data_IF_277342162425
#
_entry.id   IF_277342162425
#
_cell.length_a   1.000
_cell.length_b   1.000
_cell.length_c   1.000
_cell.angle_alpha   90.00
_cell.angle_beta   90.00
_cell.angle_gamma   90.00
#
_symmetry.space_group_name_H-M   'P 1'
#
loop_
_entity.id
_entity.type
_entity.pdbx_description
1 polymer ?
#
# COMPACT_ATOMS: atom_id res chain seq x y z
N UNK A 1 -2.52 -11.64 -41.34
CA UNK A 1 -2.85 -11.13 -40.34
C UNK A 1 -1.90 -11.62 -39.58
N UNK A 2 -1.53 -9.59 -38.35
CA UNK A 2 -0.87 -10.25 -37.48
C UNK A 2 -1.21 -11.20 -36.47
N UNK A 3 -0.05 -11.96 -36.16
CA UNK A 3 -0.71 -13.15 -34.82
C UNK A 3 -1.03 -12.51 -33.85
N UNK A 4 -1.80 -13.05 -33.16
CA UNK A 4 -2.52 -12.25 -32.23
C UNK A 4 -3.83 -11.07 -32.59
N UNK A 5 -4.23 -10.91 -33.31
CA UNK A 5 -5.06 -9.62 -33.98
C UNK A 5 -6.67 -10.81 -34.07
N UNK A 6 -7.38 -10.50 -34.20
CA UNK A 6 -8.97 -11.07 -34.57
C UNK A 6 -9.40 -10.34 -35.54
N UNK A 7 -9.99 -10.91 -35.96
CA UNK A 7 -10.47 -10.05 -37.47
C UNK A 7 -11.63 -9.38 -37.42
N UNK A 8 -12.41 -9.36 -35.70
CA UNK A 8 -12.92 -8.75 -35.53
C UNK A 8 -12.57 -7.43 -34.79
N UNK A 9 -11.15 -7.28 -33.91
CA UNK A 9 -10.31 -6.37 -33.84
C UNK A 9 -9.79 -5.35 -34.68
N UNK A 10 -9.40 -6.37 -36.41
CA UNK A 10 -8.74 -5.60 -36.99
C UNK A 10 -9.62 -4.98 -37.54
N UNK A 11 -11.16 -5.61 -37.69
CA UNK A 11 -12.32 -4.10 -37.96
C UNK A 11 -12.55 -3.23 -37.25
N UNK A 12 -12.13 -3.57 -35.94
CA UNK A 12 -12.70 -1.97 -35.06
C UNK A 12 -11.46 -1.40 -35.20
N UNK A 13 -10.20 -1.93 -35.31
CA UNK A 13 -9.13 -0.80 -35.28
C UNK A 13 -9.05 -0.27 -36.66
N UNK A 14 -9.76 -0.84 -38.42
CA UNK A 14 -9.97 0.12 -39.05
C UNK A 14 -11.01 0.89 -39.21
N UNK A 15 -11.88 0.76 -38.68
CA UNK A 15 -13.03 1.49 -38.04
C UNK A 15 -12.81 2.80 -37.47
N UNK A 16 -12.28 2.83 -36.48
CA UNK A 16 -11.82 3.80 -35.47
C UNK A 16 -10.77 4.74 -36.44
N UNK A 17 -10.16 4.30 -37.60
CA UNK A 17 -8.83 4.86 -37.52
C UNK A 17 -9.47 5.91 -38.91
N UNK A 18 -10.70 5.59 -39.68
CA UNK A 18 -11.23 6.10 -40.50
C UNK A 18 -12.68 7.20 -40.14
N UNK A 19 -12.52 7.04 -38.44
CA UNK A 19 -13.51 8.06 -38.06
C UNK A 19 -14.43 7.22 -37.48
N UNK A 20 -15.00 6.27 -36.88
CA UNK A 20 -15.89 5.57 -36.12
C UNK A 20 -15.40 6.13 -35.19
N UNK A 21 -16.76 6.36 -34.07
CA UNK A 21 -16.38 6.27 -32.30
C UNK A 21 -17.36 5.53 -31.46
N UNK A 22 -17.49 4.76 -31.96
CA UNK A 22 -18.10 3.56 -31.48
C UNK A 22 -16.80 2.58 -31.38
N UNK A 23 -16.70 1.99 -29.91
CA UNK A 23 -15.70 0.79 -29.86
C UNK A 23 -16.29 -0.28 -28.36
N UNK A 24 -15.83 -1.64 -29.01
CA UNK A 24 -16.91 -2.06 -28.16
C UNK A 24 -15.59 -2.88 -26.98
N UNK A 25 -16.09 -3.32 -25.71
CA UNK A 25 -15.59 -3.32 -25.01
C UNK A 25 -14.65 -4.40 -24.86
N UNK A 26 -14.87 -5.34 -25.59
CA UNK A 26 -14.16 -6.43 -25.50
C UNK A 26 -13.31 -6.72 -26.63
N UNK A 27 -13.20 -5.89 -27.80
CA UNK A 27 -11.75 -5.92 -28.19
C UNK A 27 -11.27 -4.53 -27.87
N UNK A 28 -11.45 -3.85 -26.47
CA UNK A 28 -10.65 -2.45 -26.67
C UNK A 28 -9.00 -2.41 -26.20
N UNK A 29 -8.63 -3.36 -25.52
CA UNK A 29 -7.44 -3.50 -25.09
C UNK A 29 -6.63 -4.29 -26.56
N UNK A 30 -7.18 -5.31 -27.11
CA UNK A 30 -6.58 -5.55 -28.69
C UNK A 30 -6.19 -4.38 -29.58
N UNK A 31 -7.36 -3.65 -29.62
CA UNK A 31 -7.10 -2.47 -30.31
C UNK A 31 -6.44 -1.43 -30.31
N UNK A 32 -6.33 -1.51 -28.85
CA UNK A 32 -5.29 -0.97 -28.08
C UNK A 32 -3.61 -0.71 -27.85
N UNK A 33 -3.09 -2.68 -28.22
CA UNK A 33 -2.23 -2.90 -28.15
C UNK A 33 -1.70 -2.68 -29.99
N UNK A 34 -2.64 -3.19 -30.87
CA UNK A 34 -1.96 -2.63 -32.01
C UNK A 34 -2.08 -1.49 -32.60
N UNK A 35 -2.91 -0.45 -31.85
CA UNK A 35 -3.09 1.25 -32.42
C UNK A 35 -1.59 1.49 -31.65
N UNK A 36 -0.95 1.07 -30.96
CA UNK A 36 0.12 1.17 -30.42
C UNK A 36 1.45 0.28 -30.67
N UNK A 37 1.32 -0.78 -31.09
CA UNK A 37 2.14 -0.93 -32.03
C UNK A 37 2.95 -0.72 -33.74
N UNK A 38 1.34 -0.04 -33.79
CA UNK A 38 1.27 0.45 -35.66
C UNK A 38 1.38 2.26 -35.67
N UNK A 39 1.92 2.50 -34.34
CA UNK A 39 1.87 3.66 -33.91
C UNK A 39 1.06 4.81 -34.65
N UNK A 40 -0.27 4.55 -34.00
CA UNK A 40 -1.38 5.39 -34.05
C UNK A 40 -1.96 6.02 -32.87
N UNK A 41 -1.66 7.20 -32.62
CA UNK A 41 -2.20 7.70 -31.44
C UNK A 41 -3.32 8.31 -31.22
N UNK A 42 -3.91 8.73 -32.50
CA UNK A 42 -5.63 9.27 -32.60
C UNK A 42 -6.16 8.24 -31.72
N UNK A 43 -5.92 7.13 -32.50
CA UNK A 43 -6.73 5.79 -31.77
C UNK A 43 -6.50 5.30 -30.45
N UNK A 44 -5.23 5.38 -30.80
CA UNK A 44 -4.89 4.67 -28.98
C UNK A 44 -5.70 5.69 -27.97
N UNK A 45 -5.46 7.04 -28.32
CA UNK A 45 -6.52 8.11 -27.26
C UNK A 45 -7.84 7.34 -26.96
N UNK A 46 -8.20 7.31 -28.21
CA UNK A 46 -9.60 7.21 -28.45
C UNK A 46 -10.02 5.68 -27.58
N UNK A 47 -9.10 4.52 -27.85
CA UNK A 47 -9.39 3.61 -26.70
C UNK A 47 -8.84 3.97 -25.20
N UNK A 48 -7.95 4.79 -24.58
CA UNK A 48 -7.48 5.03 -23.83
C UNK A 48 -8.73 6.06 -22.89
N UNK A 49 -9.54 6.81 -23.27
CA UNK A 49 -10.51 7.45 -23.47
C UNK A 49 -12.03 6.28 -23.03
N UNK A 50 -11.95 5.68 -24.16
CA UNK A 50 -13.24 4.66 -23.61
C UNK A 50 -12.56 3.63 -22.30
N UNK A 51 -11.16 3.17 -22.41
CA UNK A 51 -11.01 2.23 -21.00
C UNK A 51 -11.13 2.86 -19.66
N UNK A 52 -10.80 4.10 -20.02
CA UNK A 52 -11.58 5.14 -18.41
C UNK A 52 -12.91 5.21 -18.15
N UNK A 53 -13.61 5.50 -18.71
CA UNK A 53 -14.89 5.52 -18.80
C UNK A 53 -15.58 4.20 -18.11
N UNK A 54 -15.15 2.79 -18.95
CA UNK A 54 -15.15 1.64 -18.08
C UNK A 54 -14.56 1.73 -16.85
N UNK A 55 -13.40 1.88 -16.88
CA UNK A 55 -13.28 1.83 -15.51
C UNK A 55 -13.98 2.57 -14.42
N UNK A 56 -14.13 3.63 -14.51
CA UNK A 56 -15.15 4.54 -14.23
C UNK A 56 -16.63 3.74 -13.77
N UNK A 57 -16.92 2.85 -14.20
CA UNK A 57 -18.25 2.71 -13.95
C UNK A 57 -17.67 0.70 -14.15
N UNK A 58 -16.53 1.00 -12.91
CA UNK A 58 -16.48 -1.00 -12.38
C UNK A 58 -17.16 -1.80 -12.63
N UNK A 59 -18.31 -1.51 -11.68
CA UNK A 59 -19.70 -2.58 -11.05
C UNK A 59 -19.80 -3.72 -12.08
N UNK A 60 -19.76 -2.88 -13.75
CA UNK A 60 -20.45 -3.48 -14.15
C UNK A 60 -19.74 -4.23 -15.56
N UNK A 61 -18.47 -4.02 -14.79
CA UNK A 61 -17.67 -4.61 -15.69
C UNK A 61 -17.43 -6.25 -14.87
N UNK A 62 -16.91 -7.05 -15.85
CA UNK A 62 -17.03 -8.53 -15.30
C UNK A 62 -15.08 -8.66 -14.85
N UNK A 63 -14.78 -9.65 -13.51
CA UNK A 63 -13.60 -9.59 -13.11
C UNK A 63 -12.70 -10.06 -13.89
N UNK A 64 -12.71 -11.07 -15.02
CA UNK A 64 -11.79 -11.21 -15.96
C UNK A 64 -11.76 -10.31 -17.08
N UNK A 65 -12.55 -9.45 -17.42
CA UNK A 65 -12.12 -7.91 -18.03
C UNK A 65 -11.30 -7.36 -17.15
N UNK A 66 -11.58 -6.83 -16.08
CA UNK A 66 -10.46 -6.44 -15.25
C UNK A 66 -9.31 -6.94 -14.98
N UNK A 67 -9.08 -8.32 -15.03
CA UNK A 67 -7.80 -8.81 -14.65
C UNK A 67 -7.23 -8.67 -16.07
N UNK A 68 -7.84 -8.94 -17.24
CA UNK A 68 -7.07 -8.52 -18.32
C UNK A 68 -6.87 -7.35 -18.37
N UNK A 69 -7.53 -6.48 -18.15
CA UNK A 69 -6.85 -4.32 -18.04
C UNK A 69 -5.89 -4.60 -17.46
N UNK A 70 -6.08 -5.05 -15.76
CA UNK A 70 -4.76 -5.18 -15.10
C UNK A 70 -3.24 -5.95 -16.08
N UNK A 71 -3.51 -6.74 -16.02
CA UNK A 71 -2.17 -7.60 -17.48
C UNK A 71 -1.91 -6.55 -17.93
N UNK A 72 -2.67 -6.64 -18.79
CA UNK A 72 -2.40 -5.22 -19.97
C UNK A 72 -1.64 -3.82 -19.69
N UNK A 73 -2.14 -3.56 -18.46
CA UNK A 73 -1.05 -1.88 -18.19
C UNK A 73 -0.19 -2.89 -17.65
N UNK A 74 0.18 -3.82 -17.17
CA UNK A 74 1.73 -4.42 -16.32
C UNK A 74 2.48 -4.09 -17.58
N UNK A 75 2.17 -5.08 -18.88
CA UNK A 75 2.81 -5.17 -19.91
C UNK A 75 3.09 -4.08 -20.87
N UNK A 76 2.21 -2.81 -21.17
CA UNK A 76 2.09 -1.90 -21.82
C UNK A 76 2.97 -0.54 -21.46
N UNK A 77 4.19 -0.03 -21.60
CA UNK A 77 4.95 0.92 -21.18
C UNK A 77 4.54 2.12 -21.57
N UNK A 78 3.41 2.08 -22.58
CA UNK A 78 2.92 3.41 -23.05
C UNK A 78 1.53 3.33 -22.18
N UNK A 79 1.24 2.89 -21.42
CA UNK A 79 0.07 2.73 -20.90
C UNK A 79 0.11 4.35 -19.80
N UNK A 80 -1.07 5.45 -19.86
CA UNK A 80 -0.71 6.49 -19.05
C UNK A 80 -0.58 6.22 -17.22
N UNK A 81 -0.16 6.45 -16.95
CA UNK A 81 0.33 6.29 -15.30
C UNK A 81 -1.55 6.25 -14.29
N UNK A 82 -2.23 7.66 -14.96
CA UNK A 82 -3.38 7.34 -13.99
C UNK A 82 -4.37 6.41 -14.86
N UNK A 83 -4.30 5.69 -15.76
CA UNK A 83 -5.48 4.51 -16.58
C UNK A 83 -4.69 3.17 -15.58
N UNK A 84 -3.26 3.16 -15.73
CA UNK A 84 -2.64 1.97 -14.57
C UNK A 84 -2.93 2.07 -12.97
N UNK A 85 -3.15 3.34 -12.61
CA UNK A 85 -3.83 3.40 -11.21
C UNK A 85 -5.44 3.61 -11.06
N UNK A 86 -5.94 3.60 -12.42
CA UNK A 86 -7.34 3.26 -12.22
C UNK A 86 -7.90 2.15 -12.56
N UNK A 87 -7.00 1.09 -13.55
CA UNK A 87 -7.22 -0.40 -13.32
C UNK A 87 -7.03 -0.82 -12.30
N UNK A 88 -5.83 -0.30 -11.11
CA UNK A 88 -5.89 -0.89 -10.38
C UNK A 88 -6.51 -1.05 -9.13
N UNK A 89 -7.18 0.25 -9.25
CA UNK A 89 -7.89 0.44 -7.84
C UNK A 89 -9.72 0.07 -8.61
N UNK A 90 -9.62 -0.55 -9.76
CA UNK A 90 -11.31 -1.11 -9.96
C UNK A 90 -10.99 -2.49 -9.71
N UNK A 91 -9.85 -3.04 -9.80
CA UNK A 91 -9.39 -4.58 -9.54
C UNK A 91 -9.72 -4.51 -7.99
N UNK A 92 -8.72 -3.59 -7.36
CA UNK A 92 -8.91 -3.69 -6.00
C UNK A 92 -10.43 -3.49 -5.35
N UNK A 93 -11.13 -2.95 -6.29
CA UNK A 93 -12.43 -2.38 -5.68
C UNK A 93 -13.29 -3.66 -5.75
N UNK A 94 -12.87 -4.63 -6.74
CA UNK A 94 -13.44 -6.00 -7.09
C UNK A 94 -13.10 -7.10 -7.18
N UNK A 95 -12.03 -6.94 -5.87
CA UNK A 95 -10.92 -8.60 -5.45
C UNK A 95 -11.60 -9.47 -5.53
N UNK A 96 -12.85 -9.79 -5.16
CA UNK A 96 -13.25 -11.32 -4.85
C UNK A 96 -13.56 -11.84 -6.26
N UNK A 97 -14.28 -10.77 -6.75
CA UNK A 97 -14.33 -11.30 -8.53
C UNK A 97 -12.72 -11.75 -9.47
N UNK A 98 -12.73 -10.59 -9.08
CA UNK A 98 -11.11 -10.59 -9.80
C UNK A 98 -9.87 -12.12 -9.11
N UNK A 99 -9.71 -12.49 -7.92
CA UNK A 99 -9.40 -12.98 -7.20
C UNK A 99 -10.18 -14.98 -7.79
N UNK A 100 -11.56 -14.90 -8.11
CA UNK A 100 -11.74 -15.60 -8.64
C UNK A 100 -11.57 -16.37 -9.66
N UNK A 101 -11.60 -14.97 -11.25
CA UNK A 101 -10.81 -15.06 -12.26
C UNK A 101 -9.18 -15.28 -12.32
N UNK A 102 -8.63 -15.21 -11.57
CA UNK A 102 -7.02 -14.86 -11.15
C UNK A 102 -7.16 -16.63 -11.20
N UNK A 103 -7.88 -16.86 -10.04
CA UNK A 103 -7.97 -18.60 -10.06
C UNK A 103 -8.03 -19.25 -11.37
N UNK A 104 -9.54 -18.70 -11.93
CA UNK A 104 -9.78 -19.89 -13.19
C UNK A 104 -8.32 -19.31 -13.83
N UNK A 105 -8.21 -18.44 -14.25
CA UNK A 105 -6.90 -17.93 -15.72
C UNK A 105 -5.94 -18.00 -14.97
N UNK A 106 -4.85 -18.97 -14.85
CA UNK A 106 -3.31 -18.47 -14.12
C UNK A 106 -2.29 -17.58 -14.92
N UNK A 107 -2.52 -17.99 -16.42
CA UNK A 107 -1.90 -17.20 -17.34
C UNK A 107 -2.12 -15.38 -17.08
N UNK A 108 -2.57 -15.18 -16.57
CA UNK A 108 -2.54 -13.59 -17.29
C UNK A 108 -2.35 -12.70 -16.03
N UNK A 109 -2.01 -13.09 -14.95
CA UNK A 109 -0.83 -12.40 -13.68
C UNK A 109 -0.09 -13.15 -12.91
N UNK A 110 0.89 -12.55 -13.22
CA UNK A 110 2.11 -13.49 -12.08
C UNK A 110 1.74 -13.54 -10.68
N UNK A 111 2.44 -14.62 -9.84
CA UNK A 111 1.92 -15.11 -8.85
C UNK A 111 2.35 -14.32 -7.35
N UNK A 112 3.42 -13.36 -7.95
CA UNK A 112 3.79 -11.86 -7.35
C UNK A 112 2.64 -11.15 -7.18
N UNK A 113 2.24 -10.81 -8.30
CA UNK A 113 1.53 -9.73 -8.25
C UNK A 113 -0.04 -9.94 -7.86
N UNK A 114 -0.51 -11.28 -7.80
CA UNK A 114 -1.96 -11.75 -7.38
C UNK A 114 -1.71 -11.58 -5.77
N UNK A 115 -0.72 -11.97 -5.19
CA UNK A 115 -0.24 -11.80 -3.49
C UNK A 115 -0.13 -10.43 -3.11
N UNK A 116 0.29 -9.15 -4.16
CA UNK A 116 0.01 -7.76 -3.58
C UNK A 116 -1.07 -7.34 -3.68
N UNK A 117 -1.93 -7.57 -4.47
CA UNK A 117 -3.32 -7.07 -4.82
C UNK A 117 -4.08 -7.78 -3.95
N UNK A 118 -3.69 -8.77 -3.21
CA UNK A 118 -4.52 -9.69 -1.84
C UNK A 118 -4.04 -9.18 -0.99
N UNK A 119 -2.81 -8.44 -0.96
CA UNK A 119 -2.54 -7.40 0.42
C UNK A 119 -2.84 -6.05 0.46
N UNK A 120 -2.93 -5.92 -1.19
CA UNK A 120 -3.49 -3.78 -1.10
C UNK A 120 -5.34 -4.17 -0.77
N UNK A 121 -5.67 -5.12 -1.05
CA UNK A 121 -6.83 -5.36 -0.61
C UNK A 121 -7.26 -5.81 0.64
N UNK A 122 -6.29 -5.89 1.70
CA UNK A 122 -6.48 -5.99 3.29
C UNK A 122 -6.13 -4.83 3.48
N UNK A 123 -5.38 -3.72 3.00
CA UNK A 123 -5.22 -2.68 3.44
C UNK A 123 -6.01 -1.51 3.29
N UNK A 124 -6.92 -1.89 1.65
CA UNK A 124 -8.13 -0.85 1.50
C UNK A 124 -9.26 -1.80 2.94
N UNK A 125 -9.33 -2.57 2.82
CA UNK A 125 -10.88 -3.31 4.19
C UNK A 125 -10.64 -2.61 5.37
N UNK A 126 -8.84 -2.38 5.65
CA UNK A 126 -8.95 -1.99 7.07
C UNK A 126 -8.71 -0.27 7.34
N UNK A 127 -8.03 0.54 6.49
CA UNK A 127 -7.40 1.86 6.09
C UNK A 127 -8.59 2.79 4.96
N UNK A 128 -9.58 2.02 4.43
CA UNK A 128 -10.09 2.34 3.25
C UNK A 128 -9.18 3.26 1.99
N UNK A 129 -8.08 2.67 1.93
CA UNK A 129 -7.19 3.72 1.11
C UNK A 129 -6.42 2.77 -0.31
N UNK A 130 -6.49 2.99 -1.11
CA UNK A 130 -6.37 2.37 -2.45
C UNK A 130 -4.94 2.96 -3.19
N UNK A 131 -4.12 2.07 -3.23
CA UNK A 131 -2.57 2.35 -3.57
C UNK A 131 -2.49 1.82 -4.80
N UNK A 132 -1.27 1.73 -5.92
CA UNK A 132 -0.86 1.31 -7.12
C UNK A 132 -0.01 0.44 -6.54
N UNK A 133 0.57 0.72 -5.65
CA UNK A 133 1.35 -0.70 -5.37
C UNK A 133 1.59 -0.44 -3.70
N UNK A 134 1.95 -1.73 -3.05
CA UNK A 134 2.99 -2.09 -1.70
C UNK A 134 3.97 -0.73 -1.30
N UNK A 135 4.94 -0.84 -1.95
CA UNK A 135 5.67 -0.05 -1.90
C UNK A 135 5.58 1.43 -1.64
N UNK A 136 4.23 1.33 -2.27
CA UNK A 136 3.67 3.02 -2.18
C UNK A 136 2.82 3.21 -1.01
N UNK A 137 1.95 2.08 0.03
CA UNK A 137 1.43 2.42 0.60
C UNK A 137 2.36 2.63 1.83
N UNK A 138 3.40 1.59 2.03
CA UNK A 138 4.26 1.14 3.12
C UNK A 138 5.12 2.85 2.95
N UNK A 139 5.42 3.72 2.24
CA UNK A 139 6.07 5.16 1.87
C UNK A 139 5.10 5.71 2.76
N UNK A 140 3.95 6.45 2.22
CA UNK A 140 3.00 6.89 3.00
C UNK A 140 2.33 6.83 4.11
N UNK A 141 2.31 5.46 4.05
CA UNK A 141 1.90 5.33 5.78
C UNK A 141 3.06 5.57 7.02
N UNK A 142 4.60 5.48 6.26
CA UNK A 142 5.42 6.28 7.03
C UNK A 142 5.89 6.99 7.73
N UNK A 143 5.23 7.99 6.44
CA UNK A 143 5.18 9.73 6.63
C UNK A 143 4.11 9.96 7.70
N UNK A 144 2.80 9.34 7.53
CA UNK A 144 1.54 9.60 8.08
C UNK A 144 1.46 8.66 9.41
N UNK A 145 2.56 8.07 9.41
CA UNK A 145 2.46 7.53 10.86
C UNK A 145 3.72 8.57 11.58
N UNK A 146 4.74 8.91 11.02
CA UNK A 146 5.49 9.72 11.81
C UNK A 146 5.40 10.90 12.53
N UNK A 147 4.17 11.49 11.19
CA UNK A 147 4.07 12.55 11.39
C UNK A 147 3.09 12.80 12.80
N UNK A 148 2.38 11.57 12.53
CA UNK A 148 0.72 11.39 14.07
C UNK A 148 1.64 10.91 15.20
N UNK A 149 3.09 10.62 15.24
CA UNK A 149 4.10 10.22 16.08
C UNK A 149 4.05 11.58 16.72
N UNK A 150 4.82 12.61 15.74
CA UNK A 150 5.37 13.85 16.46
C UNK A 150 4.47 14.96 16.88
N UNK A 151 3.25 15.14 15.96
CA UNK A 151 2.41 15.70 16.42
C UNK A 151 1.07 15.10 17.94
N UNK A 152 1.69 14.08 18.26
CA UNK A 152 0.71 13.85 19.01
C UNK A 152 1.20 14.26 20.74
N UNK A 153 -0.17 15.17 21.06
CA UNK A 153 0.31 15.21 22.65
C UNK A 153 0.98 14.91 23.40
N UNK A 154 1.74 15.16 24.41
CA UNK A 154 2.68 14.85 25.51
C UNK A 154 1.26 14.20 26.68
N UNK A 155 0.55 14.44 26.71
CA UNK A 155 -0.87 13.75 27.68
C UNK A 155 -1.64 13.24 27.06
N UNK A 156 -1.32 12.77 25.48
CA UNK A 156 -2.16 11.89 24.93
C UNK A 156 -3.08 10.50 25.72
N UNK A 157 -4.34 10.68 25.60
CA UNK A 157 -5.09 9.48 26.16
C UNK A 157 -4.06 8.22 25.81
N UNK A 158 -4.20 7.16 27.18
CA UNK A 158 -3.34 5.84 26.52
C UNK A 158 -4.08 5.35 25.47
N UNK A 159 -5.39 5.10 25.30
CA UNK A 159 -5.90 4.93 24.23
C UNK A 159 -5.82 5.48 22.43
N UNK A 160 -4.80 6.41 22.45
CA UNK A 160 -4.47 7.60 21.35
C UNK A 160 -3.10 6.37 21.57
N UNK A 161 -2.60 6.53 22.26
CA UNK A 161 -0.95 5.57 22.41
C UNK A 161 -1.34 4.37 21.73
N UNK A 162 -2.26 3.71 21.79
CA UNK A 162 -2.48 2.24 21.57
C UNK A 162 -2.85 2.31 20.09
N UNK A 163 -3.43 3.18 19.57
CA UNK A 163 -4.11 3.27 18.64
C UNK A 163 -2.75 3.72 17.36
N UNK A 164 -2.04 4.20 17.25
CA UNK A 164 -0.83 4.57 17.03
C UNK A 164 0.54 3.30 16.95
N UNK A 165 0.20 2.54 18.02
CA UNK A 165 0.62 1.43 18.02
C UNK A 165 0.30 0.24 17.40
N UNK A 166 -0.83 0.32 17.38
CA UNK A 166 -1.55 -0.65 16.56
C UNK A 166 -1.82 -0.44 14.73
N UNK A 167 -1.22 0.71 14.58
CA UNK A 167 -0.75 1.37 13.65
C UNK A 167 0.47 0.99 12.56
N UNK A 168 1.52 0.69 13.38
CA UNK A 168 2.92 0.66 13.55
C UNK A 168 2.80 -0.85 13.56
N UNK A 169 2.19 -2.18 13.70
CA UNK A 169 1.96 -3.12 14.14
C UNK A 169 1.67 -3.68 12.73
N UNK A 170 0.58 -3.05 11.90
CA UNK A 170 -0.15 -3.03 10.60
C UNK A 170 0.81 -2.57 9.79
N UNK A 171 1.34 -1.57 9.76
CA UNK A 171 2.71 -1.31 9.06
C UNK A 171 3.64 -2.32 8.59
N UNK A 172 4.10 -3.12 9.97
CA UNK A 172 5.13 -4.03 9.89
C UNK A 172 4.85 -5.55 9.62
N UNK A 173 3.52 -5.84 9.69
CA UNK A 173 2.85 -6.29 9.01
C UNK A 173 2.52 -6.73 7.41
N UNK A 174 2.48 -5.75 7.08
CA UNK A 174 2.37 -5.43 5.46
C UNK A 174 3.64 -5.46 5.13
N UNK A 175 4.48 -4.36 5.62
CA UNK A 175 6.04 -5.15 5.48
C UNK A 175 6.56 -6.50 5.31
N UNK A 176 6.20 -7.70 6.30
CA UNK A 176 6.77 -8.48 5.95
C UNK A 176 6.24 -9.17 5.16
N UNK A 177 4.53 -9.06 4.43
CA UNK A 177 4.20 -9.69 3.44
C UNK A 177 5.14 -8.83 2.16
N UNK A 178 5.59 -7.57 1.98
CA UNK A 178 6.48 -7.40 1.13
C UNK A 178 7.35 -7.94 0.65
N UNK A 179 7.84 -8.20 1.84
CA UNK A 179 9.55 -9.04 2.25
C UNK A 179 9.34 -10.09 1.34
N UNK A 180 8.30 -10.62 1.60
CA UNK A 180 7.54 -12.22 0.94
C UNK A 180 7.45 -12.01 -0.08
N UNK A 181 7.04 -11.34 -0.74
CA UNK A 181 6.78 -10.93 -2.26
C UNK A 181 8.07 -10.08 -2.94
N UNK A 182 8.87 -9.58 -2.41
CA UNK A 182 9.28 -8.61 -3.54
C UNK A 182 10.95 -8.78 -2.83
N UNK A 183 11.34 -9.75 -1.96
CA UNK A 183 12.66 -10.05 -0.84
C UNK A 183 12.71 -9.53 -0.12
N UNK A 184 13.76 -9.80 0.93
CA UNK A 184 13.57 -9.81 2.45
C UNK A 184 14.61 -8.32 2.28
N UNK A 185 15.71 -8.42 1.61
CA UNK A 185 16.31 -7.63 1.93
C UNK A 185 15.55 -5.74 1.42
N UNK A 186 14.55 -5.69 0.58
CA UNK A 186 14.07 -4.15 0.27
C UNK A 186 13.38 -4.03 1.78
N UNK A 187 12.64 -5.23 1.75
CA UNK A 187 11.47 -5.07 3.58
C UNK A 187 13.08 -4.57 4.90
N UNK A 188 14.15 -5.20 5.06
CA UNK A 188 15.09 -5.04 5.55
C UNK A 188 15.61 -3.66 5.76
N UNK A 189 16.05 -2.69 4.29
CA UNK A 189 16.22 -1.99 4.10
C UNK A 189 14.86 -0.60 4.34
N UNK A 190 13.71 -0.61 4.34
CA UNK A 190 12.73 0.06 4.54
C UNK A 190 12.39 -0.16 6.41
N UNK A 191 12.92 -1.24 6.91
CA UNK A 191 12.77 -1.34 8.28
C UNK A 191 13.76 -0.76 8.89
N UNK A 192 15.13 -0.65 8.60
CA UNK A 192 15.71 -0.04 9.02
C UNK A 192 15.86 1.48 8.96
N UNK A 193 15.65 2.18 7.49
CA UNK A 193 15.36 3.72 7.55
C UNK A 193 14.07 3.93 8.54
N UNK A 194 13.04 3.36 8.87
CA UNK A 194 12.19 3.45 9.56
C UNK A 194 12.48 3.29 11.01
N UNK A 195 13.02 2.27 11.81
CA UNK A 195 13.34 2.06 12.66
C UNK A 195 14.77 3.32 13.22
N UNK A 196 15.55 3.72 12.30
CA UNK A 196 15.80 5.22 12.89
C UNK A 196 15.49 6.45 13.00
N UNK A 197 14.75 6.72 12.12
CA UNK A 197 13.55 8.02 12.37
C UNK A 197 12.68 7.72 13.57
N UNK A 198 12.23 7.02 13.83
CA UNK A 198 11.28 5.97 14.79
C UNK A 198 12.03 6.38 16.47
N UNK A 199 13.31 6.36 15.98
CA UNK A 199 13.87 6.09 17.34
C UNK A 199 14.19 7.82 17.66
N UNK A 200 14.64 8.41 16.72
CA UNK A 200 15.15 9.92 17.08
C UNK A 200 14.32 10.65 17.34
N UNK A 201 12.37 10.46 16.95
CA UNK A 201 11.32 10.71 17.07
C UNK A 201 11.07 10.34 18.77
N UNK A 202 11.39 9.69 19.17
CA UNK A 202 11.21 9.09 20.55
C UNK A 202 12.26 9.67 21.35
N UNK A 203 13.54 9.44 20.83
CA UNK A 203 14.11 10.50 21.65
C UNK A 203 14.12 12.23 22.00
N UNK A 204 13.84 12.80 20.98
CA UNK A 204 13.03 14.36 20.71
C UNK A 204 11.88 13.97 21.84
N UNK A 205 10.76 13.50 21.77
CA UNK A 205 10.11 13.14 22.94
C UNK A 205 10.46 12.98 23.96
N UNK A 206 10.65 12.66 24.27
CA UNK A 206 11.65 12.17 25.65
C UNK A 206 12.39 13.00 26.00
N UNK A 207 12.98 14.05 25.45
CA UNK A 207 13.64 15.01 25.60
C UNK A 207 12.58 16.33 25.68
N UNK A 208 11.70 16.58 25.07
CA UNK A 208 10.74 17.58 25.43
C UNK A 208 9.58 17.53 26.19
N UNK A 209 9.70 15.98 26.87
CA UNK A 209 8.45 15.92 27.91
C UNK A 209 9.39 16.28 29.33
N UNK A 210 10.89 15.45 29.56
CA UNK A 210 11.92 15.86 30.51
C UNK A 210 11.83 17.29 30.63
N UNK A 211 11.96 18.58 29.70
CA UNK A 211 11.99 19.32 29.38
C UNK A 211 10.57 20.22 30.09
N UNK A 212 9.60 19.81 29.46
CA UNK A 212 7.95 20.31 30.35
C UNK A 212 7.39 20.05 31.32
N UNK A 213 8.25 18.77 32.26
CA UNK A 213 7.84 18.42 33.43
C UNK A 213 8.96 18.55 34.36
N UNK A 214 9.93 19.59 33.59
CA UNK A 214 10.80 20.41 34.12
C UNK A 214 11.57 19.09 35.85
N UNK A 215 11.88 17.74 35.17
CA UNK A 215 12.56 16.71 35.70
C UNK A 215 13.83 17.20 36.37
N UNK A 216 13.73 16.49 37.37
CA UNK A 216 15.01 16.79 38.58
C UNK A 216 16.62 16.75 37.73
N UNK A 217 17.35 16.87 38.30
CA UNK A 217 18.98 16.76 37.33
C UNK A 217 19.14 15.40 37.45
N UNK A 218 19.65 15.00 36.27
CA UNK A 218 19.83 13.20 36.11
C UNK A 218 18.42 12.23 35.90
N UNK A 219 16.84 12.79 36.28
CA UNK A 219 16.34 12.23 35.68
C UNK A 219 15.60 12.49 34.12
N UNK A 220 15.23 10.98 33.73
CA UNK A 220 15.20 11.20 32.40
C UNK A 220 13.36 10.73 32.03
N UNK A 221 12.62 10.89 31.19
CA UNK A 221 11.06 10.45 30.91
C UNK A 221 11.30 9.45 30.37
N UNK A 222 10.50 8.00 30.50
CA UNK A 222 10.50 6.92 30.01
C UNK A 222 9.31 6.83 29.24
N UNK A 223 9.35 7.31 27.80
CA UNK A 223 8.21 7.05 26.61
C UNK A 223 8.08 5.48 26.34
N UNK A 224 7.31 4.97 27.18
CA UNK A 224 6.68 3.52 27.23
C UNK A 224 5.91 2.88 25.45
N UNK A 225 6.63 2.06 24.76
CA UNK A 225 5.56 1.54 23.42
C UNK A 225 5.01 -0.03 24.27
N UNK A 226 4.48 -0.75 23.21
CA UNK A 226 3.94 -2.06 23.37
C UNK A 226 4.70 -3.34 23.69
N UNK A 227 6.09 -2.71 23.09
CA UNK A 227 6.77 -3.63 23.36
C UNK A 227 7.53 -3.93 25.00
N UNK A 228 8.37 -4.73 25.17
CA UNK A 228 8.85 -4.75 26.58
C UNK A 228 10.37 -3.99 26.40
N UNK A 229 10.67 -2.71 27.32
CA UNK A 229 11.41 -1.74 26.84
C UNK A 229 11.98 -1.69 28.26
N UNK A 230 13.46 -1.98 28.69
CA UNK A 230 14.64 -1.55 29.30
C UNK A 230 14.24 -0.41 30.09
N UNK A 231 13.71 0.04 31.87
CA UNK A 231 13.54 1.45 31.80
C UNK A 231 14.71 1.65 32.43
N UNK A 232 15.31 2.64 32.11
CA UNK A 232 16.76 3.41 32.80
C UNK A 232 16.75 3.67 34.29
N UNK A 233 17.49 3.47 34.90
CA UNK A 233 18.15 3.02 36.53
C UNK A 233 17.11 4.82 36.63
N UNK A 234 17.27 6.17 36.30
CA UNK A 234 17.00 7.45 36.48
C UNK A 234 15.74 7.57 35.70
N UNK A 235 15.35 6.79 35.36
CA UNK A 235 13.69 6.93 34.28
C UNK A 235 12.39 7.03 35.27
N UNK A 236 11.66 7.87 34.87
CA UNK A 236 10.54 8.43 35.28
C UNK A 236 9.62 8.59 34.48
N UNK A 237 8.70 7.50 34.77
CA UNK A 237 7.49 6.11 34.09
C UNK A 237 6.42 6.83 34.24
N UNK A 238 5.23 6.82 33.63
CA UNK A 238 3.73 7.27 33.56
C UNK A 238 2.97 6.53 34.22
N UNK A 239 2.35 6.82 34.91
CA UNK A 239 0.65 5.87 35.05
C UNK A 239 0.26 4.62 34.49
N UNK A 240 -0.06 3.88 34.87
CA UNK A 240 -0.88 3.01 33.32
C UNK A 240 0.26 1.70 33.36
N UNK A 241 1.37 1.61 33.18
CA UNK A 241 2.16 0.72 32.42
C UNK A 241 2.23 -0.50 33.14
N UNK A 242 2.39 -1.26 32.36
CA UNK A 242 2.62 -2.54 32.55
C UNK A 242 4.23 -3.30 33.10
N UNK A 243 4.54 -3.27 34.27
CA UNK A 243 6.17 -3.76 34.56
C UNK A 243 6.28 -5.16 34.78
N UNK A 244 7.94 -5.76 34.17
CA UNK A 244 8.57 -6.71 34.60
C UNK A 244 9.44 -6.38 35.05
N UNK A 245 10.03 -7.06 35.84
CA UNK A 245 11.69 -7.22 36.11
C UNK A 245 11.94 -8.60 35.94
N UNK A 246 13.19 -8.66 35.81
CA UNK A 246 13.85 -9.81 35.54
C UNK A 246 14.65 -10.43 36.62
N UNK A 247 14.55 -10.96 37.32
CA UNK A 247 14.99 -11.58 38.55
C UNK A 247 16.39 -11.65 38.08
N UNK A 248 16.60 -12.12 37.31
CA UNK A 248 18.25 -12.68 36.83
C UNK A 248 19.06 -11.58 37.01
N UNK A 249 18.66 -10.58 35.93
CA UNK A 249 19.81 -9.51 35.49
C UNK A 249 19.37 -8.52 36.83
N UNK A 250 18.35 -8.22 37.40
CA UNK A 250 18.11 -7.48 37.80
C UNK A 250 17.22 -6.39 37.14
N UNK A 251 16.94 -6.27 36.03
CA UNK A 251 16.76 -5.23 35.15
C UNK A 251 14.82 -4.85 35.14
N UNK A 252 14.71 -3.79 35.04
CA UNK A 252 13.09 -3.28 35.06
C UNK A 252 12.40 -3.07 33.59
N UNK A 253 11.08 -3.81 33.01
CA UNK A 253 11.12 -3.65 31.67
C UNK A 253 9.73 -2.95 32.17
N UNK A 254 9.03 -1.95 30.79
CA UNK A 254 7.54 -1.44 31.00
C UNK A 254 7.48 -1.54 29.60
N UNK A 255 6.27 -1.89 29.73
CA UNK A 255 5.15 -1.36 28.36
C UNK A 255 3.75 -0.35 28.60
N UNK A 256 3.14 -0.01 27.65
CA UNK A 256 1.96 0.11 27.58
C UNK A 256 0.69 -1.13 27.46
N UNK A 257 -0.13 -0.94 29.05
CA UNK A 257 -0.98 -1.66 29.41
C UNK A 257 -1.82 -2.48 28.25
N UNK A 258 -2.10 -3.59 27.77
CA UNK A 258 -3.04 -4.37 26.94
C UNK A 258 -4.58 -3.68 27.31
#
# INVERSE_FOLDING_TARGET
>A
MPEGLSEEAMMALLRLRYGADELEAEFTLEVRHFAELLDWPNVRKRCEAHLEALLQQSKDVDGASLLAVVSHAEESSLMPPHLKAAALAAAVRQWSRVAEAAESCPSDLSSTRQAELGALNRVRHRDGHVCGSLEEYLHAAVDDLTDWERNMPLDAPQSTKKKLEGSWQHWHQILFEYGHIFGAENAERLRDRVRTRRRELLEDRKRQRGETLRLPEGKVWFEATTEWQEVPPNGICAAGLEYRLDMQTGRNFARLAM
#
